data_IF_932666849239
#
_entry.id   IF_932666849239
#
_cell.length_a   1.000
_cell.length_b   1.000
_cell.length_c   1.000
_cell.angle_alpha   90.00
_cell.angle_beta   90.00
_cell.angle_gamma   90.00
#
_symmetry.space_group_name_H-M   'P 1'
#
loop_
_entity.id
_entity.type
_entity.pdbx_description
1 polymer ?
#
# COMPACT_ATOMS: atom_id res chain seq x y z
N UNK A 1 -11.23 -25.30 -30.05
CA UNK A 1 -11.79 -23.93 -29.50
C UNK A 1 -11.97 -23.99 -28.58
N UNK A 2 -12.90 -24.85 -27.74
CA UNK A 2 -13.81 -24.26 -26.52
C UNK A 2 -12.16 -24.04 -24.98
N UNK A 3 -11.65 -24.84 -25.14
CA UNK A 3 -10.64 -24.72 -23.74
C UNK A 3 -9.36 -23.19 -24.36
N UNK A 4 -9.61 -22.26 -25.19
CA UNK A 4 -8.72 -21.57 -25.65
C UNK A 4 -9.31 -19.91 -25.18
N UNK A 5 -10.70 -20.12 -25.61
CA UNK A 5 -11.58 -19.16 -25.05
C UNK A 5 -12.17 -19.16 -23.41
N UNK A 6 -11.70 -20.00 -22.72
CA UNK A 6 -11.94 -20.46 -21.29
C UNK A 6 -10.69 -19.88 -20.72
N UNK A 7 -9.67 -19.98 -21.40
CA UNK A 7 -7.92 -19.03 -20.66
C UNK A 7 -8.06 -17.77 -21.10
N UNK A 8 -8.68 -17.27 -22.43
CA UNK A 8 -8.92 -16.13 -22.16
C UNK A 8 -9.40 -14.77 -21.47
N UNK A 9 -10.70 -15.82 -21.26
CA UNK A 9 -11.65 -15.27 -20.00
C UNK A 9 -10.82 -15.23 -19.23
N UNK A 10 -9.98 -16.15 -18.32
CA UNK A 10 -9.86 -16.09 -17.03
C UNK A 10 -9.11 -14.94 -16.98
N UNK A 11 -8.08 -14.95 -18.41
CA UNK A 11 -6.98 -13.51 -18.38
C UNK A 11 -7.30 -12.59 -18.32
N UNK A 12 -8.64 -12.24 -18.73
CA UNK A 12 -9.71 -11.14 -18.69
C UNK A 12 -9.92 -10.42 -17.21
N UNK A 13 -10.41 -11.71 -16.58
CA UNK A 13 -11.06 -11.74 -15.37
C UNK A 13 -9.72 -11.25 -14.43
N UNK A 14 -8.59 -12.18 -14.55
CA UNK A 14 -7.65 -11.58 -13.78
C UNK A 14 -6.76 -10.28 -14.10
N UNK A 15 -7.25 -9.59 -15.16
CA UNK A 15 -6.43 -8.20 -15.77
C UNK A 15 -7.31 -7.31 -15.00
N UNK A 16 -8.52 -7.58 -14.97
CA UNK A 16 -9.50 -6.30 -14.61
C UNK A 16 -9.61 -6.56 -12.50
N UNK A 17 -9.36 -7.61 -12.37
CA UNK A 17 -8.82 -7.33 -10.75
C UNK A 17 -7.62 -6.99 -10.53
N UNK A 18 -6.57 -7.37 -11.65
CA UNK A 18 -5.53 -6.54 -11.07
C UNK A 18 -5.84 -4.74 -11.42
N UNK A 19 -6.51 -4.34 -12.01
CA UNK A 19 -7.19 -2.99 -12.36
C UNK A 19 -7.61 -2.22 -10.93
N UNK A 20 -8.58 -3.22 -10.47
CA UNK A 20 -8.85 -3.24 -9.13
C UNK A 20 -7.66 -2.87 -7.96
N UNK A 21 -7.19 -4.14 -8.05
CA UNK A 21 -5.92 -3.83 -6.83
C UNK A 21 -4.87 -2.91 -7.02
N UNK A 22 -4.80 -2.43 -8.03
CA UNK A 22 -3.71 -1.39 -8.44
C UNK A 22 -4.54 0.12 -7.99
N UNK A 23 -6.50 0.06 -8.26
CA UNK A 23 -6.82 0.88 -7.42
C UNK A 23 -7.04 1.82 -6.36
N UNK A 24 -6.70 0.20 -5.57
CA UNK A 24 -6.71 -0.01 -4.43
C UNK A 24 -5.31 0.11 -3.77
N UNK A 25 -4.33 -0.05 -3.81
CA UNK A 25 -2.83 0.16 -4.03
C UNK A 25 -2.68 1.74 -3.91
N UNK A 26 -3.21 2.52 -5.18
CA UNK A 26 -3.00 4.27 -5.02
C UNK A 26 -3.90 4.96 -3.90
N UNK A 27 -4.85 4.18 -3.79
CA UNK A 27 -5.78 4.86 -2.35
C UNK A 27 -4.60 4.37 -1.31
N UNK A 28 -4.20 3.20 -0.70
CA UNK A 28 -3.41 3.27 -0.04
C UNK A 28 -2.20 3.76 0.42
N UNK A 29 -0.94 3.95 -0.99
CA UNK A 29 -0.56 5.25 -1.23
C UNK A 29 -0.68 6.75 -0.27
N UNK A 30 -2.09 7.09 -1.01
CA UNK A 30 -2.70 8.21 -0.74
C UNK A 30 -2.86 8.37 0.86
N UNK A 31 -3.18 7.37 1.75
CA UNK A 31 -3.24 7.36 2.76
C UNK A 31 -2.35 6.96 3.61
N UNK A 32 -1.29 6.25 3.25
CA UNK A 32 0.23 6.51 3.79
C UNK A 32 0.75 7.69 3.77
N UNK A 33 0.73 8.38 2.77
CA UNK A 33 1.25 9.85 2.81
C UNK A 33 0.99 10.59 3.72
N UNK A 34 -0.65 10.92 3.77
CA UNK A 34 -1.67 11.39 4.82
C UNK A 34 -1.32 11.38 5.93
N UNK A 35 -0.84 10.22 6.41
CA UNK A 35 -0.42 9.28 7.99
C UNK A 35 1.09 9.83 8.47
N UNK A 36 1.95 10.15 7.14
CA UNK A 36 3.08 11.09 7.09
C UNK A 36 2.82 11.98 7.62
N UNK A 37 2.24 12.84 6.76
CA UNK A 37 2.06 14.25 6.56
C UNK A 37 1.43 14.88 7.96
N UNK A 38 0.39 13.81 8.86
CA UNK A 38 -0.13 14.36 9.59
C UNK A 38 0.74 14.21 11.14
N UNK A 39 1.65 12.81 10.88
CA UNK A 39 2.94 12.75 12.03
C UNK A 39 3.49 13.80 12.11
N UNK A 40 4.02 14.56 10.56
CA UNK A 40 5.03 15.60 10.72
C UNK A 40 4.32 17.02 11.02
N UNK A 41 3.27 17.27 11.00
CA UNK A 41 2.43 18.73 11.26
C UNK A 41 2.13 18.36 12.98
N UNK A 42 1.76 17.09 13.55
CA UNK A 42 1.95 16.94 15.30
C UNK A 42 3.13 17.01 15.49
N UNK A 43 4.20 16.87 14.99
CA UNK A 43 5.27 16.73 15.35
C UNK A 43 5.98 18.22 15.66
N UNK A 44 5.68 18.97 14.58
CA UNK A 44 6.32 20.78 14.31
C UNK A 44 4.95 21.33 15.37
N UNK A 45 3.98 20.88 15.99
CA UNK A 45 3.10 21.24 16.93
C UNK A 45 3.68 21.37 18.36
N UNK A 46 4.31 19.86 18.27
CA UNK A 46 4.92 19.82 20.04
C UNK A 46 6.18 20.31 20.00
N UNK A 47 6.48 20.59 18.78
CA UNK A 47 8.05 21.18 19.17
C UNK A 47 7.92 22.85 19.51
N UNK A 48 6.98 23.22 18.35
CA UNK A 48 6.91 24.56 18.63
C UNK A 48 6.02 24.85 20.48
N UNK A 49 5.05 24.07 20.78
CA UNK A 49 4.88 24.28 21.98
C UNK A 49 6.22 23.97 23.41
N UNK A 50 6.83 23.47 22.82
CA UNK A 50 7.91 22.94 23.59
C UNK A 50 9.07 24.22 23.85
N UNK A 51 9.11 24.26 22.58
CA UNK A 51 10.02 26.03 22.54
C UNK A 51 9.46 27.04 22.92
N UNK A 52 8.39 27.59 22.48
CA UNK A 52 7.51 28.11 24.25
C UNK A 52 7.14 28.44 24.95
N UNK A 53 7.34 26.56 26.21
CA UNK A 53 7.56 26.65 27.22
C UNK A 53 8.66 26.53 27.63
N UNK A 54 10.20 26.26 26.83
CA UNK A 54 11.21 27.01 27.03
C UNK A 54 11.72 28.13 27.24
N UNK A 55 11.05 29.12 26.28
CA UNK A 55 11.04 30.76 26.12
C UNK A 55 10.39 31.26 27.54
N UNK A 56 9.51 30.44 27.99
CA UNK A 56 8.75 31.30 29.23
C UNK A 56 9.58 30.59 30.38
N UNK A 57 10.49 29.40 30.10
CA UNK A 57 10.67 29.59 31.58
C UNK A 57 12.30 30.42 31.39
N UNK A 58 12.67 31.14 30.39
CA UNK A 58 13.83 31.49 30.56
C UNK A 58 13.00 33.16 30.80
N UNK A 59 12.17 33.48 30.38
CA UNK A 59 11.87 35.17 30.23
C UNK A 59 11.54 35.18 31.98
N UNK A 60 11.34 34.60 33.18
CA UNK A 60 11.85 34.86 34.31
C UNK A 60 10.48 33.87 35.04
N UNK A 61 11.30 32.86 35.97
CA UNK A 61 11.32 31.94 36.86
C UNK A 61 10.76 32.63 38.00
N UNK A 62 10.65 34.19 37.84
CA UNK A 62 10.19 34.79 39.29
C UNK A 62 8.70 35.44 39.48
N UNK A 63 7.56 35.22 38.05
CA UNK A 63 6.35 35.75 38.27
C UNK A 63 5.68 34.22 38.34
N UNK A 64 4.94 34.27 39.71
CA UNK A 64 3.78 33.05 39.66
C UNK A 64 2.84 32.66 38.74
N UNK A 65 2.47 33.80 37.89
CA UNK A 65 1.42 33.34 36.69
C UNK A 65 2.64 33.00 35.41
N UNK A 66 3.84 33.67 35.14
CA UNK A 66 4.67 32.75 34.41
C UNK A 66 5.05 31.06 34.88
N UNK A 67 4.64 31.06 36.48
CA UNK A 67 4.85 29.60 36.33
C UNK A 67 3.86 28.75 35.98
N UNK A 68 2.92 29.31 36.55
CA UNK A 68 1.55 28.40 36.77
C UNK A 68 1.12 28.09 35.20
N UNK A 69 1.58 28.77 33.82
CA UNK A 69 1.53 28.94 32.86
C UNK A 69 2.42 28.05 32.03
N UNK A 70 3.71 27.90 32.53
CA UNK A 70 4.85 27.22 32.09
C UNK A 70 4.16 25.58 32.29
N UNK A 71 3.73 25.58 33.79
CA UNK A 71 3.44 23.98 34.31
C UNK A 71 2.43 23.38 33.52
N UNK A 72 1.65 24.40 33.05
CA UNK A 72 0.50 24.08 32.33
C UNK A 72 0.99 23.33 31.06
N UNK A 73 1.72 24.44 30.49
CA UNK A 73 2.15 23.98 29.08
C UNK A 73 3.18 22.72 28.78
N UNK A 74 3.87 22.25 30.09
CA UNK A 74 4.86 20.75 30.23
C UNK A 74 3.58 19.97 30.41
N UNK A 75 2.67 20.05 31.67
CA UNK A 75 1.81 19.15 31.33
C UNK A 75 1.25 18.34 30.07
N UNK A 76 0.99 19.21 29.29
CA UNK A 76 0.40 19.28 27.93
C UNK A 76 0.84 19.00 26.90
N UNK A 77 2.09 18.72 27.08
CA UNK A 77 3.40 18.52 25.97
C UNK A 77 4.34 17.46 26.83
N UNK A 78 4.02 16.78 27.59
CA UNK A 78 5.23 15.95 28.37
C UNK A 78 5.30 14.98 27.46
N UNK A 79 6.74 14.33 27.59
CA UNK A 79 6.98 13.37 26.45
C UNK A 79 6.11 12.05 26.61
N UNK A 80 4.92 11.88 27.78
CA UNK A 80 4.28 10.56 27.85
C UNK A 80 2.70 11.29 26.66
N UNK A 81 2.73 11.95 26.08
CA UNK A 81 1.40 12.85 25.08
C UNK A 81 2.45 12.41 24.56
N UNK A 82 3.46 13.01 23.84
CA UNK A 82 3.96 12.76 23.12
C UNK A 82 4.08 11.76 22.42
N UNK A 83 4.71 10.46 23.08
CA UNK A 83 4.56 9.17 22.94
C UNK A 83 3.68 8.89 22.61
N UNK A 84 2.50 8.81 23.51
CA UNK A 84 1.11 8.75 23.04
C UNK A 84 0.49 9.17 21.53
N UNK A 85 0.72 10.19 20.98
CA UNK A 85 0.42 10.34 19.82
C UNK A 85 1.11 10.07 18.56
N UNK A 86 2.51 10.17 18.86
CA UNK A 86 3.27 9.59 18.10
C UNK A 86 3.39 8.25 17.46
N UNK A 87 3.11 7.27 18.44
CA UNK A 87 3.05 6.00 18.63
C UNK A 87 1.93 5.75 17.68
N UNK A 88 1.26 6.09 17.74
CA UNK A 88 -0.77 5.86 16.91
C UNK A 88 -0.55 6.16 15.51
N UNK A 89 0.94 7.40 15.47
CA UNK A 89 0.76 7.25 13.51
C UNK A 89 1.61 6.17 13.00
N UNK A 90 2.74 5.40 14.19
CA UNK A 90 3.67 4.60 13.91
C UNK A 90 2.55 3.25 13.84
N UNK A 91 1.75 3.11 14.42
CA UNK A 91 0.29 1.95 14.11
C UNK A 91 -0.10 1.96 13.21
N UNK A 92 -1.07 3.35 12.81
CA UNK A 92 -1.39 2.86 11.64
C UNK A 92 -0.36 3.39 10.29
N UNK A 93 0.77 3.82 10.27
CA UNK A 93 1.72 4.00 8.93
C UNK A 93 2.41 2.00 8.48
N UNK A 94 2.12 1.16 10.21
CA UNK A 94 2.64 -0.07 9.73
C UNK A 94 1.59 -0.77 9.94
N UNK A 95 -0.21 -0.62 9.59
CA UNK A 95 -1.69 -1.07 9.15
C UNK A 95 -1.17 -0.74 7.87
N UNK A 96 -1.36 0.53 7.48
CA UNK A 96 -1.06 0.82 6.02
C UNK A 96 -0.08 -0.07 5.36
N UNK A 97 1.00 -0.09 5.52
CA UNK A 97 2.34 -1.02 5.20
C UNK A 97 1.82 -2.23 4.79
N UNK A 98 1.25 -2.80 5.92
CA UNK A 98 0.85 -4.44 5.89
C UNK A 98 0.15 -4.15 4.66
N UNK A 99 -1.03 -3.51 4.72
CA UNK A 99 -2.15 -3.36 3.70
C UNK A 99 -1.92 -3.59 2.11
N UNK A 100 -0.91 -2.95 2.11
CA UNK A 100 0.17 -2.47 0.70
C UNK A 100 0.52 -3.76 0.34
N UNK A 101 1.26 -4.23 1.26
CA UNK A 101 2.36 -5.27 0.97
C UNK A 101 0.84 -6.31 0.63
N UNK A 102 -0.29 -6.96 1.32
CA UNK A 102 -1.18 -7.67 1.01
C UNK A 102 -1.88 -7.42 -0.48
N UNK A 103 -2.21 -6.21 -1.13
CA UNK A 103 -2.64 -5.94 -2.19
C UNK A 103 -1.45 -6.20 -3.53
N UNK A 104 0.12 -5.99 -3.13
CA UNK A 104 0.81 -6.61 -3.82
C UNK A 104 1.04 -7.97 -4.09
N UNK A 105 1.20 -9.19 -3.11
CA UNK A 105 1.08 -10.28 -3.42
C UNK A 105 -0.15 -10.44 -3.83
N UNK A 106 -0.81 -10.32 -3.97
CA UNK A 106 -2.43 -10.31 -4.95
C UNK A 106 -2.22 -9.97 -5.93
N UNK A 107 -1.70 -8.98 -6.06
CA UNK A 107 -1.30 -8.87 -7.36
C UNK A 107 -0.18 -9.55 -8.23
N UNK A 108 0.67 -10.00 -7.45
CA UNK A 108 1.58 -11.06 -8.04
C UNK A 108 1.34 -12.72 -8.57
N UNK A 109 -0.30 -12.89 -7.47
CA UNK A 109 -0.63 -13.98 -7.55
C UNK A 109 -1.63 -14.08 -8.99
N UNK A 110 -1.97 -12.98 -9.39
CA UNK A 110 -3.23 -12.60 -10.56
C UNK A 110 -2.19 -12.69 -11.94
N UNK A 111 -1.15 -11.98 -11.66
CA UNK A 111 0.22 -12.16 -13.13
C UNK A 111 0.38 -13.11 -12.89
N UNK A 112 0.44 -14.41 -11.68
CA UNK A 112 0.91 -15.58 -11.93
C UNK A 112 0.20 -16.81 -13.02
N UNK A 113 -1.07 -16.56 -12.41
CA UNK A 113 -2.55 -16.56 -12.96
C UNK A 113 -2.53 -16.37 -14.36
N UNK A 114 -2.15 -14.91 -15.02
CA UNK A 114 -2.09 -14.96 -16.61
C UNK A 114 -0.96 -15.24 -17.31
N UNK A 115 0.27 -15.77 -16.61
CA UNK A 115 1.13 -16.30 -16.85
C UNK A 115 1.05 -18.09 -17.35
N UNK A 116 0.77 -18.56 -16.44
CA UNK A 116 0.08 -19.92 -16.34
C UNK A 116 -1.06 -20.37 -17.48
N UNK A 117 -2.40 -19.26 -17.50
CA UNK A 117 -3.27 -19.52 -18.67
C UNK A 117 -2.32 -18.92 -20.41
N UNK A 118 -1.79 -18.21 -20.22
CA UNK A 118 -0.88 -17.96 -21.53
C UNK A 118 -0.24 -18.97 -22.13
N UNK A 119 0.64 -19.82 -21.23
CA UNK A 119 1.35 -21.01 -21.25
C UNK A 119 0.38 -22.03 -21.94
N UNK A 120 -0.44 -22.49 -21.25
CA UNK A 120 -1.40 -23.30 -21.87
C UNK A 120 -2.35 -22.97 -23.12
N UNK A 121 -2.43 -21.92 -23.11
CA UNK A 121 -3.12 -21.54 -24.58
C UNK A 121 -1.93 -21.77 -25.75
N UNK A 122 -0.63 -21.36 -25.58
CA UNK A 122 0.53 -21.69 -26.52
C UNK A 122 0.80 -23.28 -26.38
N UNK A 123 0.09 -24.17 -25.50
CA UNK A 123 0.76 -25.34 -25.82
C UNK A 123 -0.72 -25.96 -26.64
N UNK A 124 -2.03 -25.65 -26.34
CA UNK A 124 -2.99 -25.93 -27.07
C UNK A 124 -2.94 -25.64 -28.44
N UNK A 125 -2.06 -24.16 -28.75
CA UNK A 125 -2.00 -23.63 -30.22
C UNK A 125 -1.05 -24.61 -31.06
N UNK A 126 -0.06 -24.93 -30.82
CA UNK A 126 0.92 -25.87 -30.88
C UNK A 126 0.17 -27.28 -30.83
N UNK A 127 -0.44 -27.86 -29.78
CA UNK A 127 -1.25 -29.25 -30.55
C UNK A 127 -1.66 -29.19 -31.56
N UNK A 128 -2.81 -27.79 -32.00
CA UNK A 128 -4.01 -28.05 -32.93
C UNK A 128 -3.22 -27.73 -34.12
N UNK A 129 -1.54 -26.98 -33.87
CA UNK A 129 -0.83 -26.67 -35.40
C UNK A 129 -0.15 -28.30 -35.96
N UNK A 130 0.27 -28.96 -35.21
CA UNK A 130 0.74 -30.48 -34.86
C UNK A 130 -0.19 -30.70 -35.65
N UNK A 131 -1.51 -31.40 -34.95
CA UNK A 131 -2.28 -31.76 -35.61
C UNK A 131 -2.75 -31.73 -37.30
N UNK A 132 -2.89 -30.45 -37.61
CA UNK A 132 -3.08 -30.28 -38.97
C UNK A 132 -1.88 -29.73 -39.65
N UNK A 133 -0.60 -30.46 -38.98
CA UNK A 133 0.37 -30.69 -40.42
C UNK A 133 0.34 -32.34 -40.47
N UNK A 134 -0.31 -33.24 -39.48
CA UNK A 134 -0.13 -34.63 -39.74
C UNK A 134 -1.48 -34.82 -40.70
N UNK A 135 -2.47 -34.32 -40.45
CA UNK A 135 -3.43 -34.33 -41.65
C UNK A 135 -3.05 -34.14 -42.61
N UNK A 136 -3.14 -32.71 -43.27
CA UNK A 136 -1.74 -32.60 -44.22
C UNK A 136 -0.80 -33.61 -45.07
N UNK A 137 -0.27 -34.07 -44.14
CA UNK A 137 1.18 -35.14 -44.67
C UNK A 137 0.36 -36.76 -44.93
N UNK A 138 -0.83 -36.82 -44.48
CA UNK A 138 -1.79 -38.05 -44.69
C UNK A 138 -2.29 -37.82 -45.91
N UNK A 139 -3.08 -36.56 -46.30
CA UNK A 139 -3.83 -36.54 -47.47
C UNK A 139 -2.80 -36.47 -48.50
N UNK A 140 -1.45 -35.88 -48.54
CA UNK A 140 -0.58 -35.53 -49.42
C UNK A 140 -0.17 -37.16 -49.96
N UNK A 141 0.13 -38.17 -48.86
CA UNK A 141 -0.07 -39.32 -49.46
C UNK A 141 -0.91 -40.16 -49.94
N UNK A 142 -2.20 -40.08 -50.34
CA UNK A 142 -3.42 -40.68 -51.24
C UNK A 142 -3.14 -40.17 -52.37
#
# INVERSE_FOLDING_TARGET
MAGIYWYECRIEEAQRKIASLKDKLDNLNSMKSEVSNGADITQGQIEKKRKTAKDLLMMESRLPLVRSLNDKVQENVDDTFRYNMLSKFDDADAEVNSAIHKVQEEIEEQNEIIRQCRLEIIRIQEEERREAARRESERNKI
#
